data_IF_373751638588
#
_entry.id   IF_373751638588
#
_cell.length_a   1.000
_cell.length_b   1.000
_cell.length_c   1.000
_cell.angle_alpha   90.00
_cell.angle_beta   90.00
_cell.angle_gamma   90.00
#
_symmetry.space_group_name_H-M   'P 1'
#
loop_
_entity.id
_entity.type
_entity.pdbx_description
1 polymer ?
#
# COMPACT_ATOMS: atom_id res chain seq x y z
N UNK A 1 -4.43 1.34 6.49
CA UNK A 1 -5.58 0.98 5.56
C UNK A 1 -4.56 0.71 3.55
N UNK A 2 -4.82 0.05 2.94
CA UNK A 2 -4.30 -0.32 1.85
C UNK A 2 -5.11 0.17 0.88
N UNK A 3 -4.93 0.97 -0.28
CA UNK A 3 -6.06 1.33 -1.45
C UNK A 3 -5.46 0.78 -2.39
N UNK A 4 -6.34 0.10 -3.48
CA UNK A 4 -5.54 -1.03 -4.31
C UNK A 4 -6.74 -0.18 -5.90
N UNK A 5 -6.18 -0.11 -6.73
CA UNK A 5 -6.80 0.44 -8.09
C UNK A 5 -6.53 1.90 -8.77
N UNK A 6 -6.34 1.97 -9.77
CA UNK A 6 -6.16 3.24 -10.95
C UNK A 6 -7.40 4.13 -10.64
N UNK A 7 -8.54 3.46 -11.10
CA UNK A 7 -10.08 4.01 -11.23
C UNK A 7 -11.23 4.10 -9.88
N UNK A 8 -10.96 2.88 -9.75
CA UNK A 8 -11.90 2.70 -8.49
C UNK A 8 -10.83 2.16 -7.36
N UNK A 9 -10.55 3.57 -6.30
CA UNK A 9 -9.35 2.62 -5.30
C UNK A 9 -10.21 2.41 -3.97
N UNK A 10 -10.40 0.89 -4.19
CA UNK A 10 -10.90 -0.20 -3.15
C UNK A 10 -9.71 0.44 -1.96
N UNK A 11 -10.31 0.30 -0.63
CA UNK A 11 -10.25 0.40 1.00
C UNK A 11 -10.28 -0.99 1.18
N UNK A 12 -9.11 -1.96 1.33
CA UNK A 12 -8.63 -2.96 1.81
C UNK A 12 -8.22 -2.53 3.79
N UNK A 13 -8.57 -2.69 4.79
CA UNK A 13 -8.48 -2.97 5.99
C UNK A 13 -7.36 -3.89 6.22
N UNK A 14 -6.39 -4.18 6.23
CA UNK A 14 -5.28 -5.37 6.56
C UNK A 14 -5.39 -4.96 8.31
N UNK A 15 -5.12 -6.34 8.76
CA UNK A 15 -4.65 -6.43 10.21
C UNK A 15 -3.16 -6.02 10.43
N UNK A 16 -3.01 -5.28 11.40
CA UNK A 16 -1.27 -5.03 11.26
C UNK A 16 -0.18 -5.69 11.68
N UNK A 17 -0.82 -6.90 12.38
CA UNK A 17 -0.17 -8.04 12.34
C UNK A 17 0.67 -8.60 10.94
N UNK A 18 0.14 -7.89 9.64
CA UNK A 18 0.55 -8.69 8.26
C UNK A 18 1.60 -7.37 7.90
N UNK A 19 1.89 -5.96 8.60
CA UNK A 19 2.50 -5.30 8.11
C UNK A 19 3.98 -5.79 8.99
N UNK A 20 4.13 -6.72 10.01
CA UNK A 20 5.18 -7.15 10.49
C UNK A 20 5.61 -8.74 9.63
N UNK A 21 4.73 -9.28 8.54
CA UNK A 21 4.95 -9.90 7.75
C UNK A 21 6.11 -9.62 6.83
N UNK A 22 7.43 -10.05 6.72
CA UNK A 22 8.74 -9.63 5.76
C UNK A 22 8.20 -9.66 4.07
N UNK A 23 7.41 -10.63 3.70
CA UNK A 23 6.59 -10.50 2.48
C UNK A 23 6.07 -9.02 2.24
N UNK A 24 5.42 -8.70 2.79
CA UNK A 24 4.38 -7.53 2.67
C UNK A 24 5.40 -6.64 3.18
N UNK A 25 6.43 -6.29 4.14
CA UNK A 25 7.55 -5.21 3.91
C UNK A 25 8.27 -4.96 2.87
N UNK A 26 8.45 -6.62 2.24
CA UNK A 26 8.95 -6.30 0.89
C UNK A 26 8.58 -5.89 -0.32
N UNK A 27 7.11 -6.15 -0.25
CA UNK A 27 6.34 -5.17 -1.31
C UNK A 27 6.00 -4.00 -1.09
N UNK A 28 5.49 -3.18 0.26
CA UNK A 28 6.05 -2.42 0.78
C UNK A 28 6.90 -1.50 0.35
N UNK A 29 8.45 -1.65 0.24
CA UNK A 29 9.71 -1.48 0.02
C UNK A 29 9.67 -1.02 -1.42
N UNK A 30 9.22 -2.02 -2.05
CA UNK A 30 9.35 -1.89 -3.88
C UNK A 30 8.13 -1.12 -4.28
N UNK A 31 6.92 -1.03 -3.62
CA UNK A 31 5.90 0.08 -4.13
C UNK A 31 6.13 1.61 -3.20
N UNK A 32 7.56 1.97 -2.53
CA UNK A 32 7.79 2.88 -1.92
C UNK A 32 8.90 3.80 -3.02
N UNK A 33 9.75 2.81 -3.38
CA UNK A 33 10.54 2.56 -4.41
C UNK A 33 10.24 3.09 -6.08
N UNK A 34 8.83 2.91 -6.29
CA UNK A 34 8.00 2.81 -7.44
C UNK A 34 7.23 3.74 -7.51
N UNK A 35 6.60 4.33 -6.48
CA UNK A 35 5.44 5.13 -6.17
C UNK A 35 5.93 6.44 -5.42
N UNK A 36 6.48 6.21 -4.72
CA UNK A 36 6.91 7.13 -3.53
C UNK A 36 6.04 7.67 -2.47
N UNK A 37 5.92 8.29 -0.86
CA UNK A 37 5.05 8.24 0.23
C UNK A 37 4.44 9.44 -0.50
N UNK A 38 4.38 10.13 -1.76
CA UNK A 38 3.50 11.32 -2.01
C UNK A 38 2.13 11.21 -2.79
N UNK A 39 1.12 10.50 -1.63
CA UNK A 39 -0.13 10.49 -1.86
C UNK A 39 -0.54 10.89 -0.85
N UNK A 40 -1.60 12.23 -1.53
CA UNK A 40 -2.22 13.16 -1.36
C UNK A 40 -3.39 12.79 0.01
N UNK A 41 -3.83 11.68 -0.08
CA UNK A 41 -5.04 10.88 0.85
C UNK A 41 -4.07 10.01 2.12
N UNK A 42 -2.97 10.17 2.45
CA UNK A 42 -1.82 9.97 3.78
C UNK A 42 -2.12 8.22 3.45
N UNK A 43 -2.11 7.73 3.10
CA UNK A 43 -2.14 6.09 2.59
C UNK A 43 -1.55 5.71 1.69
N UNK A 44 -1.04 4.35 1.91
CA UNK A 44 0.17 3.68 0.18
C UNK A 44 -1.60 2.96 -0.39
N UNK A 45 -0.77 3.74 -1.70
CA UNK A 45 -1.96 3.10 -3.20
C UNK A 45 -1.11 2.34 -3.47
N UNK A 46 -1.37 1.58 -3.90
CA UNK A 46 -0.77 0.29 -4.93
C UNK A 46 -1.86 -0.08 -6.13
N UNK A 47 -1.36 0.86 -7.28
CA UNK A 47 -1.61 0.54 -8.36
C UNK A 47 -1.96 -0.59 -8.73
N UNK A 48 -3.07 -1.40 -9.01
CA UNK A 48 -2.83 -2.92 -9.97
C UNK A 48 -3.05 -3.12 -11.24
#
# INVERSE_FOLDING_TARGET
>A
AVYVGENEKKRFVIPLSHLNERLFQDVLCRADEEFGFHHPMGGLTIPC
#
